data_IF_005603192466
#
_entry.id   IF_005603192466
#
_cell.length_a   1.000
_cell.length_b   1.000
_cell.length_c   1.000
_cell.angle_alpha   90.00
_cell.angle_beta   90.00
_cell.angle_gamma   90.00
#
_symmetry.space_group_name_H-M   'P 1'
#
loop_
_entity.id
_entity.type
_entity.pdbx_description
1 polymer ?
#
# COMPACT_ATOMS: atom_id res chain seq x y z
N UNK A 1 -19.37 -0.27 -23.28
CA UNK A 1 -18.75 -1.46 -23.35
C UNK A 1 -17.11 -1.17 -22.80
N UNK A 2 -16.57 -1.39 -21.66
CA UNK A 2 -14.89 -1.28 -21.49
C UNK A 2 -13.84 -2.72 -22.15
N UNK A 3 -12.86 -1.76 -22.55
CA UNK A 3 -12.62 -3.11 -22.82
C UNK A 3 -11.10 -3.32 -22.19
N UNK A 4 -10.29 -4.48 -22.20
CA UNK A 4 -9.05 -5.25 -21.74
C UNK A 4 -8.04 -4.09 -21.56
N UNK A 5 -8.33 -3.69 -22.95
CA UNK A 5 -6.87 -2.01 -23.27
C UNK A 5 -6.99 -1.33 -22.61
N UNK A 6 -8.57 -0.64 -22.19
CA UNK A 6 -8.52 0.66 -21.45
C UNK A 6 -8.33 0.29 -20.20
N UNK A 7 -8.87 -0.59 -19.58
CA UNK A 7 -8.48 -1.15 -17.86
C UNK A 7 -7.03 -1.18 -17.49
N UNK A 8 -6.02 -1.95 -18.62
CA UNK A 8 -4.88 -1.86 -18.60
C UNK A 8 -4.28 -0.80 -18.74
N UNK A 9 -4.60 0.30 -19.37
CA UNK A 9 -3.96 1.53 -19.93
C UNK A 9 -4.75 2.17 -18.75
N UNK A 10 -5.67 2.39 -18.08
CA UNK A 10 -6.00 3.16 -17.08
C UNK A 10 -5.06 2.59 -15.84
N UNK A 11 -5.07 1.73 -15.67
CA UNK A 11 -4.19 1.50 -14.31
C UNK A 11 -2.68 1.72 -14.25
N UNK A 12 -2.55 1.25 -15.66
CA UNK A 12 -1.07 2.25 -15.82
C UNK A 12 -0.34 3.81 -15.37
N UNK A 13 -1.81 4.22 -15.97
CA UNK A 13 -1.70 5.82 -16.16
C UNK A 13 -1.68 6.54 -14.71
N UNK A 14 -2.73 5.76 -14.16
CA UNK A 14 -3.01 6.27 -13.09
C UNK A 14 -3.67 5.53 -11.92
N UNK A 15 -3.72 6.08 -10.62
CA UNK A 15 -3.79 5.18 -9.54
C UNK A 15 -5.64 4.99 -9.18
N UNK A 16 -6.07 3.91 -9.01
CA UNK A 16 -7.48 3.50 -8.81
C UNK A 16 -8.05 4.47 -7.72
N UNK A 17 -7.46 4.91 -6.77
CA UNK A 17 -8.35 6.42 -6.04
C UNK A 17 -7.96 7.36 -6.48
N UNK A 18 -7.62 7.83 -7.79
CA UNK A 18 -7.35 8.89 -8.24
C UNK A 18 -8.34 9.50 -9.37
N UNK A 19 -9.00 8.20 -9.89
CA UNK A 19 -9.90 8.06 -10.61
C UNK A 19 -11.00 8.44 -10.42
N UNK A 20 -11.91 9.20 -10.91
CA UNK A 20 -13.55 9.73 -10.69
C UNK A 20 -14.38 7.93 -10.07
N UNK A 21 -15.17 8.21 -9.26
CA UNK A 21 -15.64 7.39 -8.55
C UNK A 21 -16.42 6.24 -9.52
N UNK A 22 -17.31 6.83 -11.23
CA UNK A 22 -18.02 6.44 -11.83
C UNK A 22 -16.96 5.33 -12.49
N UNK A 23 -15.92 6.14 -13.07
CA UNK A 23 -14.73 5.19 -13.95
C UNK A 23 -13.76 4.47 -12.69
N UNK A 24 -14.02 4.52 -11.04
CA UNK A 24 -13.42 3.19 -10.28
C UNK A 24 -14.28 2.36 -10.45
N UNK A 25 -15.41 2.57 -10.34
CA UNK A 25 -16.66 0.95 -10.37
C UNK A 25 -16.57 0.58 -11.64
N UNK A 26 -17.04 1.12 -13.00
CA UNK A 26 -16.84 0.21 -14.41
C UNK A 26 -15.36 -0.53 -14.13
N UNK A 27 -14.21 -0.40 -13.79
CA UNK A 27 -12.84 -1.14 -13.90
C UNK A 27 -12.79 -1.82 -12.94
N UNK A 28 -14.21 -1.84 -11.93
CA UNK A 28 -13.60 -2.71 -10.69
C UNK A 28 -14.83 -4.24 -11.34
N UNK A 29 -16.02 -3.39 -11.79
CA UNK A 29 -16.93 -4.39 -12.59
C UNK A 29 -16.18 -5.22 -13.55
N UNK A 30 -15.48 -4.55 -14.44
CA UNK A 30 -14.86 -5.29 -15.65
C UNK A 30 -14.12 -6.40 -15.09
N UNK A 31 -13.02 -5.97 -14.38
CA UNK A 31 -12.09 -6.44 -13.88
C UNK A 31 -12.68 -7.86 -13.23
N UNK A 32 -14.00 -7.92 -12.28
CA UNK A 32 -14.61 -9.19 -11.70
C UNK A 32 -15.46 -9.67 -12.61
N UNK A 33 -15.49 -9.33 -14.06
CA UNK A 33 -16.68 -10.32 -14.75
C UNK A 33 -15.35 -10.49 -15.65
N UNK A 34 -14.27 -10.15 -15.90
CA UNK A 34 -13.60 -10.56 -16.79
C UNK A 34 -12.40 -11.35 -16.82
N UNK A 35 -12.43 -12.66 -17.25
CA UNK A 35 -11.52 -13.93 -16.88
C UNK A 35 -9.96 -13.50 -17.34
N UNK A 36 -9.82 -12.41 -18.68
CA UNK A 36 -8.24 -12.31 -18.50
C UNK A 36 -8.34 -11.38 -17.59
N UNK A 37 -8.98 -9.81 -17.40
CA UNK A 37 -8.35 -8.92 -16.30
C UNK A 37 -8.32 -9.50 -14.79
N UNK A 38 -9.15 -10.50 -14.44
CA UNK A 38 -9.03 -10.82 -12.93
C UNK A 38 -7.90 -10.88 -12.07
N UNK A 39 -7.09 -11.94 -12.47
CA UNK A 39 -6.53 -11.69 -12.36
C UNK A 39 -4.67 -10.63 -11.87
N UNK A 40 -4.43 -10.48 -13.49
CA UNK A 40 -3.37 -9.10 -13.33
C UNK A 40 -3.70 -8.31 -13.17
N UNK A 41 -4.96 -7.82 -13.83
CA UNK A 41 -5.14 -6.26 -12.91
C UNK A 41 -6.03 -6.19 -11.89
N UNK A 42 -6.59 -7.50 -11.17
CA UNK A 42 -6.93 -7.35 -9.88
C UNK A 42 -5.86 -7.56 -8.84
N UNK A 43 -4.76 -7.61 -9.29
CA UNK A 43 -2.99 -7.61 -8.09
C UNK A 43 -2.81 -6.67 -8.40
N UNK A 44 -2.54 -5.75 -9.68
CA UNK A 44 -2.27 -4.12 -9.92
C UNK A 44 -3.47 -3.48 -8.46
N UNK A 45 -4.53 -3.63 -8.79
CA UNK A 45 -5.50 -3.23 -7.59
C UNK A 45 -5.07 -3.16 -6.67
N UNK A 46 -4.86 -4.55 -5.96
CA UNK A 46 -4.85 -4.93 -4.78
C UNK A 46 -3.72 -4.22 -4.13
N UNK A 47 -2.33 -3.97 -5.07
CA UNK A 47 -0.97 -3.54 -4.58
C UNK A 47 -1.56 -1.94 -4.59
N UNK A 48 -2.17 -1.18 -5.60
CA UNK A 48 -1.99 -0.15 -5.63
C UNK A 48 -3.08 0.44 -4.06
N UNK A 49 -3.95 -0.33 -3.59
CA UNK A 49 -4.51 -0.20 -2.02
C UNK A 49 -3.74 -0.74 -1.28
N UNK A 50 -3.43 -1.17 -1.16
CA UNK A 50 -2.05 -1.65 -0.17
C UNK A 50 -1.13 -0.71 0.19
N UNK A 51 -0.51 0.05 -0.82
CA UNK A 51 0.21 1.42 -1.14
C UNK A 51 -0.51 2.40 -0.04
N UNK A 52 -1.80 2.62 -0.83
CA UNK A 52 -2.58 3.87 -0.31
C UNK A 52 -2.96 3.56 1.01
N UNK A 53 -3.16 2.13 1.65
CA UNK A 53 -2.99 2.37 2.86
C UNK A 53 -1.86 1.97 4.06
N UNK A 54 -0.83 1.97 3.57
CA UNK A 54 0.54 2.67 4.00
C UNK A 54 1.23 3.88 3.76
N UNK A 55 0.35 4.36 3.24
CA UNK A 55 0.75 6.05 3.32
C UNK A 55 -0.10 6.67 4.38
N UNK A 56 -1.42 6.25 4.22
CA UNK A 56 -2.71 6.89 4.98
C UNK A 56 -2.17 6.07 6.83
N UNK A 57 -1.46 5.27 6.57
CA UNK A 57 -0.80 5.16 7.87
C UNK A 57 0.22 5.35 8.46
N UNK A 58 0.94 5.44 7.47
CA UNK A 58 2.30 6.60 8.02
C UNK A 58 2.11 7.77 8.13
N UNK A 59 1.05 8.78 7.86
CA UNK A 59 0.40 9.91 8.03
C UNK A 59 -0.15 10.02 9.35
N UNK A 60 -0.62 8.70 9.65
CA UNK A 60 -1.31 8.42 11.11
C UNK A 60 -0.49 8.25 12.02
N UNK A 61 1.53 7.90 11.65
CA UNK A 61 2.42 8.12 12.49
C UNK A 61 2.46 6.82 13.71
N UNK A 62 1.77 5.84 13.19
CA UNK A 62 1.92 4.60 13.82
C UNK A 62 2.91 3.60 14.14
N UNK A 63 4.09 3.77 12.96
CA UNK A 63 5.27 3.12 12.99
C UNK A 63 6.20 4.39 13.64
N UNK A 64 6.05 5.78 13.92
CA UNK A 64 6.93 6.62 14.53
C UNK A 64 7.10 6.74 15.99
N UNK A 65 5.94 6.51 16.83
CA UNK A 65 5.71 6.11 17.97
C UNK A 65 6.06 4.80 18.59
N UNK A 66 6.59 4.07 18.28
CA UNK A 66 7.43 2.91 19.15
C UNK A 66 8.39 3.52 19.67
N UNK A 67 8.84 4.69 21.00
CA UNK A 67 10.06 4.42 21.49
C UNK A 67 10.52 3.79 22.10
N UNK A 68 11.48 2.92 22.34
CA UNK A 68 12.27 1.98 23.70
C UNK A 68 11.71 3.50 24.43
N UNK A 69 11.65 2.21 26.14
CA UNK A 69 11.72 3.18 27.02
C UNK A 69 13.30 3.49 27.65
N UNK A 70 13.11 4.85 28.24
CA UNK A 70 14.36 5.33 28.60
C UNK A 70 14.99 4.22 29.06
N UNK A 71 14.42 3.41 29.83
CA UNK A 71 15.39 2.13 31.31
C UNK A 71 16.17 1.41 29.62
N UNK A 72 14.96 0.86 29.04
CA UNK A 72 15.47 -0.31 27.64
C UNK A 72 16.86 0.49 26.98
N UNK A 73 16.63 1.64 26.59
CA UNK A 73 17.89 2.43 26.21
C UNK A 73 18.90 2.73 27.14
N UNK A 74 18.90 2.99 28.12
CA UNK A 74 19.95 3.16 29.42
C UNK A 74 20.82 2.05 29.29
N UNK A 75 19.97 0.74 29.61
CA UNK A 75 20.44 -0.65 29.88
C UNK A 75 20.99 -1.17 28.89
N UNK A 76 20.73 -0.83 27.30
CA UNK A 76 21.93 -1.63 26.06
C UNK A 76 22.88 -0.42 25.95
N UNK A 77 22.80 1.13 26.50
CA UNK A 77 24.07 1.76 26.25
C UNK A 77 25.01 1.14 27.51
N UNK A 78 25.10 0.78 28.62
CA UNK A 78 25.64 0.38 29.29
C UNK A 78 26.46 -0.96 29.31
N UNK A 79 25.24 -2.18 28.53
CA UNK A 79 25.85 -3.28 27.98
C UNK A 79 26.92 -2.87 26.81
N UNK A 80 27.01 -2.43 26.24
CA UNK A 80 27.83 -1.92 24.80
C UNK A 80 28.94 -1.05 25.12
N UNK A 81 29.01 -0.57 26.82
CA UNK A 81 30.30 -0.02 27.38
C UNK A 81 31.11 -1.12 27.89
N UNK A 82 30.26 -1.67 28.48
CA UNK A 82 30.60 -3.35 29.39
C UNK A 82 31.69 -4.37 28.56
N UNK A 83 31.20 -4.08 26.98
CA UNK A 83 31.83 -5.55 26.75
C UNK A 83 32.84 -5.12 25.92
N UNK A 84 33.84 -4.33 25.92
CA UNK A 84 35.49 -3.21 25.26
C UNK A 84 35.74 -3.38 26.35
N UNK A 85 35.97 -3.81 27.47
CA UNK A 85 36.90 -4.38 28.00
C UNK A 85 37.44 -5.68 28.07
#
# INVERSE_FOLDING_TARGET
MITCKQVSKALAENRIHELPWHKRLGLKLHIKLCFVCGKANGQIVQLQNGIKKMLDQDDEGVYLNVKLSDETKNNIKEKMISNND
#
